data_IF_849344063819
#
_entry.id   IF_849344063819
#
_cell.length_a   1.000
_cell.length_b   1.000
_cell.length_c   1.000
_cell.angle_alpha   90.00
_cell.angle_beta   90.00
_cell.angle_gamma   90.00
#
_symmetry.space_group_name_H-M   'P 1'
#
loop_
_entity.id
_entity.type
_entity.pdbx_description
1 polymer ?
#
# COMPACT_ATOMS: atom_id res chain seq x y z
N UNK A 1 -22.59 -8.72 83.34
CA UNK A 1 -22.30 -9.11 81.72
C UNK A 1 -21.14 -8.72 81.36
N UNK A 2 -19.97 -9.48 81.17
CA UNK A 2 -18.78 -8.99 81.14
C UNK A 2 -18.25 -8.50 79.56
N UNK A 3 -17.03 -7.65 79.87
CA UNK A 3 -16.87 -6.61 78.17
C UNK A 3 -15.49 -7.15 78.32
N UNK A 4 -15.09 -8.40 77.63
CA UNK A 4 -13.91 -8.52 77.13
C UNK A 4 -13.44 -8.05 76.01
N UNK A 5 -12.33 -7.27 76.72
CA UNK A 5 -11.08 -6.28 76.17
C UNK A 5 -10.21 -7.41 75.38
N UNK A 6 -10.23 -7.34 74.10
CA UNK A 6 -8.85 -8.19 73.10
C UNK A 6 -8.07 -6.88 73.21
N UNK A 7 -6.57 -7.24 73.91
CA UNK A 7 -5.64 -6.08 73.12
C UNK A 7 -5.12 -6.21 71.70
N UNK A 8 -5.00 -5.07 71.18
CA UNK A 8 -4.67 -4.84 69.64
C UNK A 8 -2.94 -5.25 69.50
N UNK A 9 -3.01 -6.08 68.63
CA UNK A 9 -1.79 -6.65 68.26
C UNK A 9 -0.60 -5.69 67.96
N UNK A 10 0.38 -5.55 68.70
CA UNK A 10 1.62 -5.48 68.49
C UNK A 10 2.14 -4.99 67.12
N UNK A 11 2.60 -3.44 66.84
CA UNK A 11 2.99 -3.42 65.50
C UNK A 11 4.55 -4.12 65.23
N UNK A 12 4.86 -4.57 64.53
CA UNK A 12 5.80 -5.24 64.24
C UNK A 12 7.26 -4.01 63.76
N UNK A 13 8.34 -3.42 64.78
CA UNK A 13 8.66 -2.48 64.43
C UNK A 13 9.79 -3.02 63.64
N UNK A 14 10.07 -2.86 62.32
CA UNK A 14 11.49 -2.99 61.92
C UNK A 14 12.28 -1.41 61.76
N UNK A 15 13.57 -1.44 62.11
CA UNK A 15 14.26 -0.34 62.01
C UNK A 15 14.85 -0.43 60.91
N UNK A 16 15.05 0.85 60.16
CA UNK A 16 15.84 1.17 59.14
C UNK A 16 15.77 0.52 57.56
N UNK A 17 14.82 1.53 57.24
CA UNK A 17 14.65 1.69 56.05
C UNK A 17 14.40 2.80 55.19
N UNK A 18 14.75 4.54 55.09
CA UNK A 18 14.36 5.38 54.18
C UNK A 18 13.04 5.30 53.75
N UNK A 19 11.88 5.50 54.49
CA UNK A 19 10.73 5.72 53.50
C UNK A 19 10.80 6.34 52.69
N UNK A 20 11.57 6.06 51.02
CA UNK A 20 11.34 6.41 49.85
C UNK A 20 9.90 6.93 49.53
N UNK A 21 9.74 8.07 50.32
CA UNK A 21 8.14 8.57 49.56
C UNK A 21 8.26 8.59 48.01
N UNK A 22 7.31 7.66 47.60
CA UNK A 22 7.90 7.62 45.92
C UNK A 22 6.64 9.07 45.54
N UNK A 23 7.69 9.91 44.97
CA UNK A 23 7.28 10.96 44.35
C UNK A 23 6.64 10.95 43.40
N UNK A 24 5.76 11.64 42.38
CA UNK A 24 5.09 11.24 41.22
C UNK A 24 5.85 11.41 40.06
N UNK A 25 7.35 11.77 40.12
CA UNK A 25 8.15 12.13 39.21
C UNK A 25 9.02 10.17 39.18
N UNK A 26 8.65 9.40 40.25
CA UNK A 26 9.61 8.12 40.47
C UNK A 26 8.22 7.08 39.78
N UNK A 27 7.30 7.74 39.32
CA UNK A 27 5.66 6.95 38.44
C UNK A 27 6.03 7.08 37.25
N UNK A 28 6.53 6.33 36.50
CA UNK A 28 7.08 6.71 34.97
C UNK A 28 5.37 7.06 34.60
N UNK A 29 5.39 8.07 33.81
CA UNK A 29 3.73 7.99 32.96
C UNK A 29 3.14 6.92 32.43
N UNK A 30 2.18 6.83 32.82
CA UNK A 30 1.00 5.61 32.59
C UNK A 30 1.61 5.16 31.22
N UNK A 31 2.30 3.90 30.63
CA UNK A 31 2.78 3.48 29.43
C UNK A 31 1.48 4.28 28.77
N UNK A 32 1.67 5.09 27.96
CA UNK A 32 0.48 6.17 27.18
C UNK A 32 -0.40 4.59 26.57
N UNK A 33 -1.21 4.41 26.79
CA UNK A 33 -1.39 2.86 26.40
C UNK A 33 -1.73 2.83 25.10
N UNK A 34 -0.45 2.25 24.51
CA UNK A 34 -0.04 1.59 23.24
C UNK A 34 -0.91 1.86 22.11
N UNK A 35 -1.43 2.91 21.54
CA UNK A 35 -2.64 3.17 21.07
C UNK A 35 -2.48 1.88 19.87
N UNK A 36 -2.18 0.56 19.98
CA UNK A 36 -2.04 -0.03 19.08
C UNK A 36 -3.98 0.18 18.50
N UNK A 37 -4.06 0.90 17.84
CA UNK A 37 -5.14 1.42 16.74
C UNK A 37 -5.19 0.51 15.33
N UNK A 38 -5.24 -0.88 15.50
CA UNK A 38 -5.28 -1.75 14.36
C UNK A 38 -6.29 -1.52 13.78
N UNK A 39 -6.00 -0.74 12.77
CA UNK A 39 -7.21 -0.34 11.92
C UNK A 39 -8.20 -1.20 11.40
N UNK A 40 -8.43 -2.52 12.00
CA UNK A 40 -8.87 -3.97 11.48
C UNK A 40 -9.89 -4.36 12.74
N UNK A 41 -9.16 -3.90 13.88
CA UNK A 41 -10.00 -4.07 15.03
C UNK A 41 -10.21 -2.95 16.11
N UNK A 42 -11.04 -2.33 15.99
CA UNK A 42 -11.86 -1.17 16.78
C UNK A 42 -11.19 -1.79 18.71
N UNK A 43 -10.62 -0.82 19.30
CA UNK A 43 -10.19 -1.30 20.85
C UNK A 43 -11.50 -1.48 21.34
N UNK A 44 -11.89 -1.94 22.08
CA UNK A 44 -13.24 -1.83 23.10
C UNK A 44 -13.01 -0.52 23.71
N UNK A 45 -12.26 0.19 24.21
CA UNK A 45 -11.72 1.35 24.97
C UNK A 45 -12.37 2.17 24.27
N UNK A 46 -12.70 2.50 22.66
CA UNK A 46 -12.66 3.89 22.36
C UNK A 46 -14.31 3.89 21.63
N UNK A 47 -14.99 2.52 21.76
CA UNK A 47 -16.15 2.48 21.26
C UNK A 47 -17.00 3.52 22.30
N UNK A 48 -17.16 3.73 23.73
CA UNK A 48 -17.85 4.94 24.03
C UNK A 48 -17.89 6.04 23.72
N UNK A 49 -16.47 6.16 23.08
CA UNK A 49 -16.24 7.89 22.17
C UNK A 49 -16.92 7.58 21.34
N UNK A 50 -16.51 6.93 20.54
CA UNK A 50 -17.59 6.53 19.37
C UNK A 50 -18.91 7.01 19.35
N UNK A 51 -19.79 6.60 20.56
CA UNK A 51 -21.33 6.63 20.38
C UNK A 51 -20.93 7.69 21.02
N UNK A 52 -20.52 8.33 21.57
CA UNK A 52 -20.91 9.69 22.64
C UNK A 52 -20.49 10.68 21.25
N UNK A 53 -19.64 10.46 20.03
CA UNK A 53 -19.80 11.54 19.22
C UNK A 53 -20.62 11.08 17.99
N UNK A 54 -21.19 9.81 17.63
CA UNK A 54 -22.63 10.09 17.00
C UNK A 54 -23.29 10.38 17.24
N UNK A 55 -24.25 10.39 18.70
CA UNK A 55 -25.54 11.01 19.37
C UNK A 55 -25.06 12.64 19.06
N UNK A 56 -23.90 12.94 19.49
CA UNK A 56 -23.73 14.59 19.02
C UNK A 56 -24.12 14.79 17.93
N UNK A 57 -23.81 13.53 16.59
CA UNK A 57 -23.68 14.65 15.18
C UNK A 57 -25.59 13.93 15.22
N UNK A 58 -25.82 13.19 15.48
CA UNK A 58 -27.40 12.92 15.30
C UNK A 58 -28.08 13.82 16.39
N UNK A 59 -28.02 14.62 17.15
CA UNK A 59 -28.11 15.96 17.65
C UNK A 59 -28.28 17.06 17.16
N UNK A 60 -27.34 16.76 16.29
CA UNK A 60 -27.66 18.37 14.86
C UNK A 60 -28.43 17.75 13.60
N UNK A 61 -28.99 16.53 13.67
CA UNK A 61 -29.38 15.38 12.46
C UNK A 61 -28.51 16.06 11.06
N UNK A 62 -26.87 15.34 11.82
CA UNK A 62 -26.12 15.41 10.75
C UNK A 62 -25.31 13.59 10.79
N UNK A 63 -25.27 12.98 9.88
CA UNK A 63 -24.69 12.07 9.08
C UNK A 63 -23.35 12.04 8.75
N UNK A 64 -22.05 11.63 9.65
CA UNK A 64 -20.61 11.65 9.36
C UNK A 64 -20.55 10.42 8.40
N UNK A 65 -19.90 10.26 7.25
CA UNK A 65 -18.85 9.21 7.32
C UNK A 65 -17.23 9.38 7.14
N UNK A 66 -16.64 8.60 7.99
CA UNK A 66 -15.31 8.82 7.97
C UNK A 66 -14.65 8.09 7.70
N UNK A 67 -13.19 7.39 6.80
CA UNK A 67 -12.57 6.94 6.89
C UNK A 67 -11.15 6.77 7.40
N UNK A 68 -11.13 5.44 8.20
CA UNK A 68 -9.69 5.52 9.38
C UNK A 68 -8.76 4.46 9.18
N UNK A 69 -7.50 4.92 9.53
CA UNK A 69 -6.39 4.33 9.55
C UNK A 69 -5.42 4.78 9.55
N UNK A 70 -4.18 4.00 9.19
CA UNK A 70 -2.35 4.95 9.34
C UNK A 70 -2.19 5.36 8.26
N UNK A 71 -1.64 6.61 9.01
CA UNK A 71 -0.81 8.10 7.81
C UNK A 71 0.51 7.79 7.66
N UNK A 72 1.25 8.58 7.54
CA UNK A 72 2.40 8.70 7.75
C UNK A 72 3.40 8.36 8.70
N UNK A 73 4.28 7.59 8.68
CA UNK A 73 5.38 7.82 10.15
C UNK A 73 6.58 8.69 9.68
N UNK A 74 6.25 9.74 10.62
CA UNK A 74 6.67 10.91 11.15
C UNK A 74 8.18 10.29 11.98
N UNK A 75 9.57 11.05 11.29
CA UNK A 75 10.92 10.88 11.98
C UNK A 75 11.13 10.80 13.17
N UNK A 76 9.79 11.48 14.02
CA UNK A 76 9.92 12.18 15.23
C UNK A 76 8.97 11.30 15.91
N UNK A 77 9.27 10.95 17.03
CA UNK A 77 8.70 10.06 18.61
C UNK A 77 6.89 10.54 18.87
N UNK A 78 6.32 11.01 18.25
CA UNK A 78 4.91 11.36 18.53
C UNK A 78 3.98 10.00 18.24
N UNK A 79 2.89 10.11 19.64
CA UNK A 79 2.08 9.07 19.58
C UNK A 79 1.31 9.35 18.52
N UNK A 80 1.00 8.04 17.58
CA UNK A 80 -0.33 7.48 17.31
C UNK A 80 -0.52 8.62 15.24
N UNK A 81 0.19 7.50 14.24
CA UNK A 81 -0.18 7.52 13.43
C UNK A 81 -1.44 7.37 12.63
N UNK A 82 -2.61 7.93 13.44
CA UNK A 82 -3.53 7.73 13.06
C UNK A 82 -3.96 9.08 12.06
N UNK A 83 -5.00 8.22 11.08
CA UNK A 83 -5.11 9.29 9.82
C UNK A 83 -7.11 9.15 9.41
N UNK A 84 -7.26 10.30 9.35
CA UNK A 84 -9.25 10.26 9.49
C UNK A 84 -9.31 11.47 8.20
N UNK A 85 -10.40 10.50 7.25
CA UNK A 85 -10.49 11.62 6.02
C UNK A 85 -11.85 11.43 6.14
N UNK A 86 -12.75 12.68 6.48
CA UNK A 86 -14.15 12.41 5.97
C UNK A 86 -14.32 12.15 4.62
N UNK A 87 -15.14 11.31 3.87
CA UNK A 87 -15.72 10.64 2.47
C UNK A 87 -16.09 11.87 2.14
N UNK A 88 -17.13 12.79 2.53
CA UNK A 88 -17.91 13.66 2.00
C UNK A 88 -17.36 15.18 2.45
N UNK A 89 -17.92 16.20 1.76
CA UNK A 89 -16.73 17.15 1.62
C UNK A 89 -17.76 18.00 3.21
N UNK A 90 -17.15 18.35 4.04
CA UNK A 90 -17.69 19.10 5.41
C UNK A 90 -18.11 20.39 5.50
N UNK A 91 -18.80 21.35 5.48
CA UNK A 91 -19.16 22.73 5.63
C UNK A 91 -18.51 23.05 6.72
N UNK A 92 -17.95 24.39 6.89
CA UNK A 92 -17.45 24.44 7.87
C UNK A 92 -18.29 24.78 9.05
N UNK A 93 -19.37 24.45 9.43
CA UNK A 93 -20.43 24.74 10.39
C UNK A 93 -20.23 23.46 10.99
N UNK A 94 -20.67 21.98 10.05
CA UNK A 94 -20.45 20.38 10.54
C UNK A 94 -19.22 19.84 11.14
N UNK A 95 -18.41 20.73 10.00
CA UNK A 95 -16.79 20.50 10.77
C UNK A 95 -16.69 21.04 12.36
N UNK A 96 -16.73 22.17 12.58
CA UNK A 96 -16.97 22.51 13.82
C UNK A 96 -17.54 21.63 15.04
N UNK A 97 -18.77 21.06 14.10
CA UNK A 97 -19.66 20.64 15.33
C UNK A 97 -18.49 19.08 15.76
N UNK A 98 -18.40 18.34 14.41
CA UNK A 98 -17.39 17.42 14.49
C UNK A 98 -15.91 17.36 15.73
N UNK A 99 -15.37 18.71 15.10
CA UNK A 99 -14.53 18.99 16.02
C UNK A 99 -14.49 19.11 17.35
N UNK A 100 -15.90 19.78 17.65
CA UNK A 100 -16.19 20.15 18.81
C UNK A 100 -16.66 18.65 20.10
N UNK A 101 -17.65 17.79 19.20
CA UNK A 101 -17.88 16.38 19.42
C UNK A 101 -16.22 15.62 20.26
N UNK A 102 -15.46 15.55 18.99
CA UNK A 102 -14.15 14.88 19.31
C UNK A 102 -13.30 15.53 20.33
N UNK A 103 -13.53 16.53 20.65
CA UNK A 103 -12.48 17.57 22.11
C UNK A 103 -13.28 16.65 22.73
N UNK A 104 -14.56 17.25 23.25
CA UNK A 104 -15.23 16.57 24.17
C UNK A 104 -15.03 14.94 24.49
N UNK A 105 -15.08 14.34 23.22
CA UNK A 105 -15.01 12.85 23.78
C UNK A 105 -13.72 12.80 23.97
N UNK A 106 -12.31 13.18 23.85
CA UNK A 106 -10.99 13.25 24.00
C UNK A 106 -11.03 13.34 25.78
N UNK A 107 -11.89 14.64 26.09
CA UNK A 107 -11.54 14.62 27.42
C UNK A 107 -12.21 14.17 28.16
N UNK A 108 -13.12 13.18 27.75
CA UNK A 108 -14.06 12.76 28.63
C UNK A 108 -13.74 10.88 28.36
N UNK A 109 -13.51 10.54 27.60
CA UNK A 109 -13.14 9.05 27.58
C UNK A 109 -12.01 8.84 26.99
N UNK A 110 -11.20 9.86 27.28
CA UNK A 110 -9.20 9.84 27.40
C UNK A 110 -9.07 9.08 25.38
N UNK A 111 -9.96 9.97 24.63
CA UNK A 111 -9.70 9.82 23.22
C UNK A 111 -8.63 10.27 22.81
N UNK A 112 -7.40 9.70 22.07
CA UNK A 112 -6.10 10.28 21.71
C UNK A 112 -6.31 11.29 21.40
N UNK A 113 -5.19 12.30 21.52
CA UNK A 113 -4.53 14.08 20.53
C UNK A 113 -5.06 13.03 19.37
N UNK A 114 -4.22 12.10 18.75
CA UNK A 114 -3.78 11.99 17.64
C UNK A 114 -5.30 11.96 16.55
N UNK A 115 -6.41 11.70 17.22
CA UNK A 115 -7.98 11.63 16.47
C UNK A 115 -7.91 12.93 16.15
N UNK A 116 -7.93 14.14 17.26
CA UNK A 116 -8.11 15.55 17.12
C UNK A 116 -7.36 16.12 15.68
N UNK A 117 -5.67 15.50 16.11
CA UNK A 117 -4.96 16.00 14.70
C UNK A 117 -4.84 15.66 13.48
N UNK A 118 -5.43 14.33 13.41
CA UNK A 118 -5.53 13.55 12.56
C UNK A 118 -6.94 14.28 11.76
N UNK A 119 -8.41 14.62 12.31
CA UNK A 119 -9.20 15.38 11.75
C UNK A 119 -8.76 16.69 11.04
N UNK A 120 -7.39 17.61 11.76
CA UNK A 120 -6.88 19.01 11.51
C UNK A 120 -6.47 18.82 10.42
N UNK A 121 -5.52 17.27 10.12
CA UNK A 121 -4.60 17.00 8.56
C UNK A 121 -5.84 16.49 7.64
N UNK A 122 -6.60 16.45 7.90
CA UNK A 122 -7.94 15.68 6.86
C UNK A 122 -7.95 16.08 5.78
N UNK A 123 -7.73 17.88 5.46
CA UNK A 123 -7.98 18.61 4.98
C UNK A 123 -7.09 18.27 3.68
N UNK A 124 -5.84 18.53 3.26
CA UNK A 124 -4.59 18.32 3.15
C UNK A 124 -4.97 17.01 2.65
N UNK A 125 -5.06 15.83 3.36
CA UNK A 125 -5.26 14.30 3.22
C UNK A 125 -6.17 13.70 2.44
N UNK A 126 -7.17 14.60 2.07
CA UNK A 126 -8.69 13.88 1.60
C UNK A 126 -7.90 14.91 0.04
N UNK A 127 -7.45 16.02 -0.13
CA UNK A 127 -7.34 16.45 -1.61
C UNK A 127 -5.86 15.40 -1.80
N UNK A 128 -4.73 15.11 -1.14
CA UNK A 128 -3.64 14.13 -1.62
C UNK A 128 -4.06 12.77 -1.82
N UNK A 129 -5.38 12.30 -1.68
CA UNK A 129 -5.24 10.90 -1.56
C UNK A 129 -7.36 10.57 -2.35
N UNK A 130 -7.24 11.19 -2.59
CA UNK A 130 -8.57 11.25 -3.54
C UNK A 130 -9.04 9.59 -4.14
N UNK A 131 -7.76 9.12 -4.98
CA UNK A 131 -7.97 7.75 -5.14
C UNK A 131 -8.22 6.80 -4.27
N UNK A 132 -7.77 7.04 -2.83
CA UNK A 132 -7.59 5.98 -2.00
C UNK A 132 -9.15 6.48 -1.16
N UNK A 133 -9.61 7.76 -1.43
CA UNK A 133 -11.41 7.64 -0.23
C UNK A 133 -12.03 6.97 -1.01
N UNK A 134 -11.89 7.09 -3.22
CA UNK A 134 -12.68 6.11 -4.13
C UNK A 134 -12.52 4.84 -3.40
N UNK A 135 -11.60 4.10 -3.48
CA UNK A 135 -11.42 2.84 -3.40
C UNK A 135 -11.51 2.30 -1.57
N UNK A 136 -11.16 3.15 -0.85
CA UNK A 136 -11.72 2.83 0.62
C UNK A 136 -13.40 2.56 0.28
N UNK A 137 -13.89 3.51 -0.01
CA UNK A 137 -15.65 3.77 -0.25
C UNK A 137 -15.80 2.06 -1.16
N UNK A 138 -15.35 2.01 -2.07
CA UNK A 138 -16.08 0.84 -2.99
C UNK A 138 -15.36 -1.13 -2.00
N UNK A 139 -14.62 -0.49 -1.23
CA UNK A 139 -14.12 -1.93 -0.37
C UNK A 139 -15.22 -1.70 0.52
N UNK A 140 -16.16 -0.65 1.35
CA UNK A 140 -16.95 -0.19 2.10
C UNK A 140 -16.95 -1.36 3.29
N UNK A 141 -15.91 -1.38 4.01
CA UNK A 141 -15.08 -2.29 4.79
C UNK A 141 -15.71 -1.19 6.03
N UNK A 142 -16.96 -1.56 6.66
CA UNK A 142 -17.48 -0.64 8.10
C UNK A 142 -16.34 -1.41 9.30
N UNK A 143 -16.25 -0.50 9.77
CA UNK A 143 -15.72 -0.91 11.52
C UNK A 143 -16.25 -0.57 12.79
N UNK A 144 -17.21 0.80 12.52
CA UNK A 144 -18.42 1.34 13.17
C UNK A 144 -19.36 1.85 12.45
N UNK A 145 -20.63 1.85 13.06
CA UNK A 145 -21.91 2.11 12.56
C UNK A 145 -22.75 2.45 13.60
N UNK A 146 -23.20 3.89 13.74
CA UNK A 146 -24.36 4.13 14.29
C UNK A 146 -25.33 5.34 13.90
N UNK A 147 -25.93 5.65 14.31
CA UNK A 147 -27.08 6.80 13.50
C UNK A 147 -26.02 8.01 14.40
N UNK A 148 -25.73 9.09 12.97
CA UNK A 148 -24.51 10.14 12.69
C UNK A 148 -23.33 9.88 12.85
N UNK A 149 -22.85 8.59 12.86
CA UNK A 149 -21.18 8.58 12.71
C UNK A 149 -21.10 7.19 11.78
N UNK A 150 -20.48 7.13 10.73
CA UNK A 150 -20.04 5.68 10.09
C UNK A 150 -18.97 5.73 10.16
N UNK A 151 -17.47 4.59 10.59
CA UNK A 151 -16.29 4.47 10.26
C UNK A 151 -16.38 3.55 9.50
N UNK A 152 -15.34 3.52 8.24
CA UNK A 152 -14.59 2.34 7.15
C UNK A 152 -13.66 2.65 7.39
N UNK A 153 -12.85 1.32 6.95
CA UNK A 153 -11.31 1.04 7.12
C UNK A 153 -10.96 1.36 5.95
N UNK A 154 -9.65 2.01 6.02
CA UNK A 154 -9.11 2.28 4.55
C UNK A 154 -8.67 0.89 3.98
N UNK A 155 -8.77 1.48 2.17
CA UNK A 155 -7.96 0.16 1.15
C UNK A 155 -7.43 -0.68 1.70
N UNK A 156 -7.43 -2.18 1.84
CA UNK A 156 -6.54 -2.98 2.70
C UNK A 156 -5.37 -2.86 1.58
N UNK A 157 -4.86 -2.87 0.23
CA UNK A 157 -3.81 -2.64 -0.35
C UNK A 157 -2.70 -1.59 0.13
N UNK A 158 -3.78 -0.54 0.42
CA UNK A 158 -2.68 0.90 0.90
C UNK A 158 -2.58 0.24 2.54
N UNK A 159 -3.19 0.04 3.14
CA UNK A 159 -3.14 -0.02 4.62
C UNK A 159 -2.04 -1.47 4.65
N UNK A 160 -1.74 -2.52 3.73
CA UNK A 160 -0.78 -3.79 3.40
C UNK A 160 0.75 -2.84 3.18
N UNK A 161 0.39 -1.97 2.48
CA UNK A 161 1.38 -1.16 1.36
C UNK A 161 2.41 -0.34 2.86
N UNK A 162 1.44 0.33 3.61
CA UNK A 162 1.52 1.09 4.80
C UNK A 162 2.50 0.01 5.58
N UNK A 163 2.27 -0.97 6.41
CA UNK A 163 2.45 -1.81 7.26
C UNK A 163 3.76 -1.91 6.72
N UNK A 164 4.43 -2.37 5.71
CA UNK A 164 5.45 -2.47 4.79
C UNK A 164 6.25 -1.34 5.15
N UNK A 165 6.32 -0.11 4.52
CA UNK A 165 6.94 0.56 4.88
C UNK A 165 7.27 1.65 6.02
N UNK A 166 6.56 0.94 7.51
CA UNK A 166 6.46 1.03 8.79
C UNK A 166 7.71 0.15 9.27
N UNK A 167 7.47 -1.00 8.58
CA UNK A 167 8.59 -2.12 8.95
C UNK A 167 9.90 -1.98 8.15
N UNK A 168 10.10 -1.09 7.15
CA UNK A 168 11.28 -0.59 6.45
C UNK A 168 12.25 0.87 7.15
N UNK A 169 11.38 1.18 8.29
CA UNK A 169 12.29 2.45 8.39
C UNK A 169 12.44 2.43 10.26
N UNK A 170 12.15 1.02 10.90
CA UNK A 170 12.36 0.29 12.00
C UNK A 170 13.81 -0.41 12.01
N UNK A 171 14.57 -0.45 13.24
CA UNK A 171 15.65 -1.51 13.27
C UNK A 171 15.06 -2.75 13.64
N UNK A 172 15.51 -4.25 13.06
CA UNK A 172 14.70 -4.95 13.69
C UNK A 172 14.67 -5.28 15.20
N UNK A 173 13.22 -5.27 15.64
CA UNK A 173 12.85 -5.76 16.82
C UNK A 173 11.75 -7.00 17.17
N UNK A 174 11.63 -7.03 18.31
CA UNK A 174 10.47 -8.32 18.63
C UNK A 174 8.98 -7.50 18.00
N UNK A 175 8.96 -6.55 17.80
CA UNK A 175 7.43 -6.07 17.19
C UNK A 175 7.55 -6.33 15.77
N UNK A 176 8.35 -6.29 14.82
CA UNK A 176 8.44 -6.69 13.47
C UNK A 176 7.94 -7.79 13.23
N UNK A 177 8.66 -8.86 14.18
CA UNK A 177 8.09 -10.26 13.93
C UNK A 177 6.36 -10.26 14.07
N UNK A 178 5.92 -9.62 15.06
CA UNK A 178 4.41 -9.30 14.79
C UNK A 178 3.78 -8.51 13.58
N UNK A 179 4.69 -7.42 13.45
CA UNK A 179 3.88 -6.74 11.85
C UNK A 179 4.12 -7.97 11.01
N UNK A 180 4.79 -8.53 10.78
CA UNK A 180 5.38 -9.23 9.48
C UNK A 180 3.77 -10.47 9.72
N UNK A 181 3.70 -10.96 11.01
CA UNK A 181 2.71 -12.15 10.76
C UNK A 181 1.59 -11.61 10.36
N UNK A 182 1.18 -9.89 10.93
CA UNK A 182 -0.08 -9.37 10.38
C UNK A 182 -0.02 -8.73 8.94
N UNK A 183 0.96 -8.49 8.49
CA UNK A 183 1.28 -8.59 7.30
C UNK A 183 0.90 -9.89 6.31
N UNK A 184 0.98 -10.99 6.49
CA UNK A 184 0.66 -12.28 6.32
C UNK A 184 -0.88 -12.46 6.32
N UNK A 185 -1.01 -12.25 6.87
CA UNK A 185 -3.13 -12.39 7.48
C UNK A 185 -3.46 -10.90 6.48
N UNK A 186 -3.07 -9.94 6.47
CA UNK A 186 -3.95 -9.01 5.47
C UNK A 186 -3.53 -9.64 3.71
N UNK A 187 -2.63 -9.98 3.38
CA UNK A 187 -1.90 -10.81 2.49
C UNK A 187 -2.89 -11.88 1.88
N UNK A 188 -3.45 -12.47 2.63
CA UNK A 188 -4.22 -13.76 2.95
C UNK A 188 -5.52 -12.91 2.46
N UNK A 189 -6.23 -12.26 3.11
CA UNK A 189 -7.80 -11.25 2.87
C UNK A 189 -7.53 -10.48 0.84
N UNK A 190 -6.80 -9.81 1.35
CA UNK A 190 -6.97 -9.75 0.04
C UNK A 190 -6.57 -10.42 -0.88
N UNK A 191 -5.67 -12.09 -0.89
CA UNK A 191 -5.86 -12.81 -1.84
C UNK A 191 -7.02 -13.39 -1.95
N UNK A 192 -7.75 -13.15 -0.61
CA UNK A 192 -9.57 -14.14 -0.49
C UNK A 192 -10.24 -13.14 -1.72
N UNK A 193 -9.99 -11.77 -1.09
CA UNK A 193 -11.08 -10.69 -1.84
C UNK A 193 -10.77 -10.55 -3.59
N UNK A 194 -9.40 -11.14 -3.98
CA UNK A 194 -9.23 -11.28 -5.58
C UNK A 194 -9.89 -12.49 -6.31
N UNK A 195 -10.91 -13.13 -5.20
CA UNK A 195 -11.02 -14.88 -5.58
C UNK A 195 -9.42 -15.58 -5.95
N UNK A 196 -8.44 -15.53 -4.88
CA UNK A 196 -7.69 -16.56 -4.90
C UNK A 196 -6.03 -16.15 -5.39
N UNK A 197 -6.73 -14.93 -6.59
CA UNK A 197 -5.82 -14.57 -7.52
C UNK A 197 -4.41 -14.15 -6.85
N UNK A 198 -3.14 -14.23 -7.68
CA UNK A 198 -1.83 -13.69 -7.06
C UNK A 198 -1.62 -12.64 -7.28
N UNK A 199 -0.78 -11.73 -6.72
CA UNK A 199 -0.65 -10.63 -6.86
C UNK A 199 0.52 -10.52 -7.65
N UNK A 200 1.31 -9.76 -8.55
CA UNK A 200 2.48 -9.20 -9.46
C UNK A 200 3.09 -8.60 -8.61
N UNK A 201 4.37 -8.52 -8.43
CA UNK A 201 4.99 -7.90 -8.01
C UNK A 201 5.03 -6.23 -8.19
N UNK A 202 5.11 -6.14 -9.65
CA UNK A 202 4.63 -4.79 -10.29
C UNK A 202 3.69 -4.24 -9.74
N UNK A 203 2.82 -4.63 -9.67
CA UNK A 203 1.38 -4.43 -8.91
C UNK A 203 1.84 -3.44 -7.63
N UNK A 204 1.82 -4.08 -6.90
CA UNK A 204 2.36 -3.34 -5.73
C UNK A 204 2.81 -1.92 -5.78
N UNK A 205 3.94 -1.89 -6.87
CA UNK A 205 4.69 -0.80 -7.15
C UNK A 205 4.00 0.31 -8.13
N UNK A 206 2.36 0.16 -8.75
CA UNK A 206 1.98 1.17 -9.64
C UNK A 206 1.11 1.33 -9.18
N UNK A 207 0.52 1.10 -7.67
CA UNK A 207 -0.45 0.90 -7.02
C UNK A 207 -0.22 1.61 -5.83
N UNK A 208 -0.57 3.19 -5.80
CA UNK A 208 -0.42 3.85 -4.79
C UNK A 208 1.13 4.59 -4.28
N UNK A 209 1.34 4.75 -5.44
CA UNK A 209 2.84 5.15 -6.09
C UNK A 209 3.52 5.97 -5.06
N UNK A 210 2.80 7.13 -4.55
CA UNK A 210 3.32 7.65 -2.85
C UNK A 210 3.98 7.12 -2.24
N UNK A 211 3.63 5.77 -2.10
CA UNK A 211 4.30 4.46 -1.03
C UNK A 211 4.87 3.75 -1.70
N UNK A 212 6.18 4.14 -1.38
CA UNK A 212 7.51 2.92 -2.00
C UNK A 212 7.66 1.86 -1.04
N UNK A 213 7.86 0.80 -1.60
CA UNK A 213 7.74 -0.73 -0.88
C UNK A 213 9.05 -1.32 -1.59
N UNK A 214 9.98 -1.19 -0.12
CA UNK A 214 11.15 -2.23 -0.73
C UNK A 214 11.03 -3.56 -1.07
N UNK A 215 11.60 -4.30 -2.12
CA UNK A 215 11.44 -5.14 -2.98
C UNK A 215 11.70 -6.27 -1.98
N UNK A 216 12.67 -6.51 -0.70
CA UNK A 216 13.04 -6.88 0.23
C UNK A 216 11.81 -7.87 1.30
N UNK A 217 11.52 -6.73 1.57
CA UNK A 217 10.33 -7.18 2.02
C UNK A 217 9.03 -7.24 1.21
N UNK A 218 8.50 -7.16 0.29
CA UNK A 218 7.49 -7.88 -0.28
C UNK A 218 8.10 -9.34 -0.81
N UNK A 219 9.52 -9.65 -0.51
CA UNK A 219 10.07 -10.83 -0.99
C UNK A 219 9.94 -11.55 0.68
N UNK A 220 10.22 -11.07 0.96
CA UNK A 220 10.10 -11.72 2.69
C UNK A 220 9.30 -12.21 2.93
N UNK A 221 8.25 -11.09 3.05
CA UNK A 221 6.32 -11.79 3.15
C UNK A 221 5.78 -12.62 2.20
N UNK A 222 6.27 -12.85 1.10
CA UNK A 222 5.53 -13.64 0.34
C UNK A 222 6.51 -14.94 0.25
N UNK A 223 7.91 -15.37 0.77
CA UNK A 223 8.31 -16.48 1.67
C UNK A 223 7.65 -17.23 2.45
N UNK A 224 7.35 -15.99 3.46
CA UNK A 224 6.47 -16.16 5.24
C UNK A 224 5.17 -16.97 4.62
N UNK A 225 4.70 -15.91 3.78
CA UNK A 225 3.09 -16.50 3.15
C UNK A 225 3.07 -17.68 2.51
N UNK A 226 3.92 -17.81 1.40
CA UNK A 226 4.29 -19.20 1.05
C UNK A 226 4.75 -21.22 2.01
N UNK A 227 4.92 -19.84 3.14
CA UNK A 227 5.54 -20.95 3.85
C UNK A 227 4.68 -21.67 4.89
N UNK A 228 3.67 -20.33 5.69
CA UNK A 228 2.67 -20.31 6.13
C UNK A 228 1.63 -21.30 5.30
N UNK A 229 0.83 -20.82 4.11
CA UNK A 229 -0.30 -21.39 3.94
C UNK A 229 0.06 -22.27 2.38
N UNK A 230 1.22 -22.86 2.07
CA UNK A 230 1.31 -23.53 0.90
C UNK A 230 0.97 -23.03 -0.52
N UNK A 231 0.18 -21.62 -0.63
CA UNK A 231 0.31 -20.97 -1.91
C UNK A 231 0.88 -20.14 -1.93
N UNK A 232 0.92 -19.39 -3.16
CA UNK A 232 1.59 -17.88 -4.07
C UNK A 232 0.70 -17.47 -3.76
N UNK A 233 1.10 -15.84 -2.91
CA UNK A 233 0.32 -14.34 -3.13
C UNK A 233 0.65 -13.81 -3.63
N UNK A 234 2.56 -13.70 -3.88
CA UNK A 234 2.94 -12.64 -4.87
C UNK A 234 3.61 -13.07 -6.20
N UNK A 235 3.36 -13.09 -7.44
CA UNK A 235 4.12 -13.50 -7.89
C UNK A 235 5.61 -13.03 -8.37
N UNK A 236 6.39 -13.64 -7.60
CA UNK A 236 8.10 -13.12 -7.65
C UNK A 236 8.73 -13.32 -9.54
N UNK A 237 8.73 -12.31 -10.06
CA UNK A 237 9.77 -12.81 -11.27
C UNK A 237 10.84 -14.06 -10.94
N UNK A 238 11.01 -15.16 -11.42
CA UNK A 238 12.27 -16.19 -11.21
C UNK A 238 13.02 -14.87 -11.44
N UNK A 239 13.98 -15.30 -10.36
CA UNK A 239 15.11 -14.79 -9.90
C UNK A 239 16.25 -15.64 -10.75
N UNK A 240 16.80 -14.62 -12.35
CA UNK A 240 17.82 -15.47 -12.70
C UNK A 240 18.48 -15.60 -11.93
N UNK A 241 18.81 -16.78 -12.08
CA UNK A 241 20.16 -17.75 -11.51
C UNK A 241 20.66 -17.28 -12.09
N UNK A 242 21.95 -16.47 -11.69
CA UNK A 242 23.17 -16.32 -12.36
C UNK A 242 23.79 -17.69 -12.56
N UNK A 243 23.11 -17.79 -13.80
CA UNK A 243 23.54 -19.25 -14.59
C UNK A 243 25.33 -18.07 -15.08
N UNK A 244 26.33 -19.07 -13.70
CA UNK A 244 27.79 -19.03 -14.07
C UNK A 244 27.34 -19.29 -15.40
N UNK A 245 27.90 -18.59 -16.56
CA UNK A 245 28.09 -18.47 -17.89
C UNK A 245 29.62 -19.38 -17.87
N UNK A 246 29.40 -20.28 -17.37
CA UNK A 246 30.69 -21.48 -17.36
C UNK A 246 30.13 -21.20 -19.55
N UNK A 247 30.96 -20.08 -20.33
CA UNK A 247 30.90 -20.53 -21.44
C UNK A 247 31.79 -22.25 -21.65
N UNK A 248 31.20 -22.54 -22.53
CA UNK A 248 31.95 -24.09 -23.10
C UNK A 248 33.36 -23.12 -23.42
N UNK A 249 34.41 -23.27 -23.04
CA UNK A 249 36.04 -23.28 -23.43
C UNK A 249 35.73 -23.62 -25.06
N UNK A 250 35.47 -22.52 -25.65
CA UNK A 250 35.95 -22.57 -27.43
C UNK A 250 38.07 -23.34 -27.59
N UNK A 251 37.72 -24.45 -28.06
CA UNK A 251 39.32 -24.36 -28.35
C UNK A 251 40.04 -23.75 -29.17
N UNK A 252 40.72 -23.01 -28.43
CA UNK A 252 41.78 -21.84 -29.04
C UNK A 252 41.97 -22.57 -30.27
N UNK A 253 41.80 -22.59 -31.54
CA UNK A 253 42.66 -23.08 -32.50
C UNK A 253 43.54 -22.32 -32.62
N UNK A 254 44.98 -23.33 -32.87
CA UNK A 254 45.89 -22.52 -33.42
C UNK A 254 46.11 -21.59 -34.12
N UNK A 255 47.62 -20.91 -33.99
CA UNK A 255 47.71 -19.88 -35.44
C UNK A 255 48.42 -20.88 -36.16
N UNK A 256 48.11 -20.92 -37.60
CA UNK A 256 48.53 -21.07 -38.50
C UNK A 256 50.07 -20.65 -38.90
N UNK A 257 50.82 -21.05 -39.17
CA UNK A 257 52.08 -20.31 -39.76
C UNK A 257 52.10 -20.39 -40.78
N UNK A 258 52.63 -19.18 -41.69
CA UNK A 258 52.78 -18.93 -42.88
C UNK A 258 53.77 -19.27 -43.14
N UNK A 259 53.71 -19.99 -44.83
CA UNK A 259 55.33 -20.73 -45.34
C UNK A 259 55.59 -19.83 -46.20
N UNK A 260 57.16 -19.62 -46.98
CA UNK A 260 58.02 -18.76 -47.33
C UNK A 260 57.59 -18.38 -48.71
N UNK A 261 58.15 -17.79 -49.86
CA UNK A 261 58.00 -17.40 -50.79
C UNK A 261 58.75 -17.82 -51.85
N UNK A 262 58.40 -18.36 -52.87
CA UNK A 262 58.87 -18.45 -54.28
C UNK A 262 58.21 -17.21 -55.08
N UNK A 263 59.05 -16.54 -55.76
CA UNK A 263 58.87 -15.90 -57.01
C UNK A 263 58.70 -16.34 -58.02
N UNK A 264 57.62 -16.16 -59.30
CA UNK A 264 57.73 -16.26 -60.66
C UNK A 264 56.68 -15.25 -61.58
N UNK A 265 57.16 -14.33 -62.23
CA UNK A 265 56.28 -13.92 -63.45
C UNK A 265 54.63 -13.52 -63.48
N UNK A 266 55.04 -11.98 -63.70
CA UNK A 266 53.98 -11.47 -64.77
C UNK A 266 52.55 -12.25 -65.30
N UNK A 267 51.55 -11.66 -65.23
CA UNK A 267 51.03 -10.94 -66.18
C UNK A 267 49.98 -9.60 -65.72
N UNK A 268 50.12 -8.48 -66.26
CA UNK A 268 48.90 -7.10 -66.20
C UNK A 268 48.36 -7.17 -67.13
N UNK A 269 47.26 -7.23 -66.84
CA UNK A 269 45.91 -6.52 -67.15
C UNK A 269 45.03 -5.94 -66.31
N UNK A 270 45.24 -4.44 -66.39
CA UNK A 270 43.93 -3.73 -66.10
C UNK A 270 42.74 -3.47 -66.92
N UNK A 271 41.95 -3.62 -66.95
CA UNK A 271 40.91 -2.81 -67.23
C UNK A 271 39.58 -2.24 -66.32
N UNK A 272 40.07 -0.90 -66.56
CA UNK A 272 39.24 0.41 -65.55
C UNK A 272 37.80 -0.11 -66.19
N UNK A 273 36.67 0.41 -64.88
CA UNK A 273 34.89 0.36 -65.70
C UNK A 273 34.45 0.46 -64.54
N UNK A 274 34.35 1.51 -64.10
CA UNK A 274 33.03 2.35 -63.43
C UNK A 274 32.38 1.89 -62.54
N UNK A 275 31.69 2.51 -60.98
CA UNK A 275 31.17 2.96 -60.38
C UNK A 275 29.58 2.57 -60.79
N UNK A 276 28.97 2.04 -61.07
CA UNK A 276 27.55 1.99 -61.42
C UNK A 276 26.60 1.86 -59.79
N UNK A 277 26.38 3.46 -59.27
CA UNK A 277 25.50 4.01 -58.29
C UNK A 277 24.09 2.65 -57.89
N UNK A 278 24.15 1.86 -57.17
CA UNK A 278 23.04 1.02 -57.13
C UNK A 278 22.26 1.85 -55.59
N UNK A 279 21.29 2.78 -56.14
CA UNK A 279 20.71 3.11 -54.50
C UNK A 279 19.68 1.88 -54.40
N UNK A 280 19.06 2.21 -52.92
CA UNK A 280 18.44 1.14 -52.35
C UNK A 280 17.38 0.09 -53.18
N UNK A 281 17.66 -0.79 -53.47
CA UNK A 281 16.37 -1.71 -54.16
C UNK A 281 15.13 -1.78 -53.23
N UNK A 282 14.09 -1.29 -53.82
CA UNK A 282 12.53 -1.24 -53.19
C UNK A 282 12.24 -2.75 -53.71
N UNK A 283 11.92 -3.85 -52.31
CA UNK A 283 11.67 -5.29 -52.63
C UNK A 283 9.93 -4.97 -53.22
N UNK A 284 10.00 -5.81 -54.38
CA UNK A 284 8.99 -6.07 -55.40
C UNK A 284 7.78 -7.01 -54.73
N UNK A 285 8.44 -8.17 -54.04
CA UNK A 285 7.10 -8.83 -53.13
C UNK A 285 7.81 -8.93 -51.50
N UNK A 286 6.15 -9.04 -50.77
CA UNK A 286 6.68 -9.09 -49.36
C UNK A 286 7.43 -10.34 -48.86
N UNK A 287 7.57 -11.48 -49.64
CA UNK A 287 8.82 -12.46 -49.42
C UNK A 287 10.14 -12.13 -49.61
N UNK A 288 10.84 -10.33 -50.10
CA UNK A 288 11.90 -10.69 -50.12
C UNK A 288 12.27 -9.65 -48.89
N UNK A 289 11.83 -9.57 -47.56
CA UNK A 289 11.88 -8.85 -46.64
C UNK A 289 12.71 -10.08 -45.79
N UNK A 290 13.82 -9.95 -45.00
CA UNK A 290 14.01 -10.44 -43.96
C UNK A 290 13.44 -10.37 -42.86
N UNK A 291 13.65 -11.27 -41.88
CA UNK A 291 12.94 -11.20 -40.91
C UNK A 291 13.12 -9.92 -39.73
N UNK A 292 13.99 -9.46 -39.83
CA UNK A 292 14.81 -8.27 -39.01
C UNK A 292 13.67 -7.29 -39.11
N UNK A 293 13.45 -6.74 -40.43
CA UNK A 293 12.85 -5.70 -41.05
C UNK A 293 11.63 -5.64 -41.07
N UNK A 294 11.04 -7.36 -40.96
CA UNK A 294 9.36 -7.19 -40.82
C UNK A 294 8.55 -6.23 -39.85
N UNK A 295 9.01 -6.59 -38.66
CA UNK A 295 8.69 -5.60 -37.71
C UNK A 295 8.56 -4.15 -37.32
N UNK A 296 9.26 -3.77 -37.96
CA UNK A 296 9.45 -1.99 -38.08
C UNK A 296 7.96 -1.77 -39.04
N UNK A 297 7.55 -1.98 -39.93
CA UNK A 297 6.34 -1.94 -41.19
C UNK A 297 5.01 -2.33 -40.49
N UNK A 298 5.31 -2.93 -39.73
CA UNK A 298 3.65 -3.17 -38.69
C UNK A 298 3.17 -1.62 -38.11
N UNK A 299 4.17 -1.16 -38.04
CA UNK A 299 3.64 0.80 -36.97
C UNK A 299 3.08 1.10 -38.40
N UNK A 300 3.27 1.01 -39.53
CA UNK A 300 2.33 1.98 -40.56
C UNK A 300 0.91 1.59 -40.58
N UNK A 301 0.47 0.24 -40.01
CA UNK A 301 -0.91 -0.37 -40.60
C UNK A 301 -1.55 -0.85 -39.83
N UNK A 302 -1.14 -0.47 -38.47
CA UNK A 302 -1.97 -0.35 -36.92
C UNK A 302 -1.51 0.48 -35.97
N UNK A 303 -2.08 2.24 -36.54
CA UNK A 303 -2.76 3.31 -35.97
C UNK A 303 -3.39 4.11 -36.44
N UNK A 304 -4.85 3.99 -36.23
CA UNK A 304 -5.39 5.14 -36.49
C UNK A 304 -5.06 6.90 -37.52
N UNK A 305 -6.10 6.40 -38.79
CA UNK A 305 -6.63 8.19 -39.46
C UNK A 305 -7.25 7.33 -40.59
N UNK A 306 -8.88 7.71 -40.53
CA UNK A 306 -10.18 7.98 -41.28
C UNK A 306 -11.16 7.19 -40.69
N UNK A 307 -12.31 7.88 -41.06
CA UNK A 307 -12.71 9.37 -40.61
C UNK A 307 -13.76 9.14 -39.97
N UNK A 308 -14.61 10.26 -39.81
CA UNK A 308 -15.69 10.72 -39.02
C UNK A 308 -16.39 10.80 -40.04
N UNK A 309 -18.36 10.07 -40.07
CA UNK A 309 -19.11 10.63 -40.53
C UNK A 309 -20.31 10.23 -39.62
N UNK A 310 -21.45 11.02 -38.90
CA UNK A 310 -22.07 10.70 -38.01
C UNK A 310 -23.23 9.92 -38.62
N UNK A 311 -23.76 8.61 -38.17
CA UNK A 311 -24.38 8.02 -38.42
C UNK A 311 -26.04 8.13 -36.78
N UNK A 312 -26.41 8.81 -36.99
CA UNK A 312 -27.47 9.06 -35.89
C UNK A 312 -28.67 7.69 -36.01
N UNK A 313 -28.42 6.95 -34.96
CA UNK A 313 -29.47 6.34 -34.89
C UNK A 313 -30.15 6.33 -33.13
N UNK A 314 -31.22 7.06 -32.78
CA UNK A 314 -31.68 7.60 -31.32
C UNK A 314 -32.17 6.36 -31.11
N UNK A 315 -31.45 6.04 -29.82
CA UNK A 315 -31.88 5.62 -28.63
C UNK A 315 -32.66 6.24 -27.61
N UNK A 316 -34.61 5.84 -27.71
CA UNK A 316 -35.25 6.05 -27.06
C UNK A 316 -35.35 5.41 -25.85
N UNK A 317 -35.54 5.46 -24.85
CA UNK A 317 -36.10 4.50 -23.35
C UNK A 317 -37.79 4.61 -23.71
N UNK A 318 -38.05 3.93 -23.95
CA UNK A 318 -39.72 3.19 -23.64
C UNK A 318 -40.15 3.28 -22.21
N UNK A 319 -40.85 4.00 -21.75
CA UNK A 319 -40.93 3.88 -20.10
C UNK A 319 -42.30 2.31 -20.31
N UNK A 320 -42.00 1.83 -18.97
CA UNK A 320 -42.98 0.89 -18.75
C UNK A 320 -43.45 1.35 -17.54
N UNK A 321 -44.72 2.29 -17.77
CA UNK A 321 -46.34 2.41 -17.07
C UNK A 321 -46.40 1.92 -16.00
N UNK A 322 -46.05 3.15 -14.87
CA UNK A 322 -47.17 2.54 -13.67
C UNK A 322 -48.59 3.23 -13.65
N UNK A 323 -49.64 2.53 -13.43
CA UNK A 323 -50.82 3.07 -13.28
C UNK A 323 -51.59 1.56 -12.86
N UNK A 324 -51.58 1.74 -11.31
CA UNK A 324 -52.77 2.43 -10.26
C UNK A 324 -53.97 2.51 -10.63
N UNK A 325 -54.88 1.59 -10.40
CA UNK A 325 -56.31 1.52 -9.75
C UNK A 325 -56.28 1.11 -8.55
#
# INVERSE_FOLDING_TARGET
MGVIRFPRPTGIYVPGSPTRTLTTDMISPPLSPDFNFDAEILVPSILPALEYISTKLQQKMMHVTLLVGRGKPFPTGHSSDLMIIPTTHLDTSSRRVLERALAKASKKFSLGQSWTDALNRSQYERQANEYLVEQSILQNEVVFSQEGLTLLNMHRIYTFKRRLCILSEKPFSRTDEQYMVSCVRLLRRLVADYQGRPFSKAFFHRVYEQLDVRDDLLTAVAVAYKNTHKEEAIILPPRMAEHSRKAPARPVRAPRQPPPAKSASRTVTKRHGIPAKRGPKTPLSASDVTPITRNEWNILVSQDIREVQPSVTKWTPSPAVFAVA
#
